data_IF_177336845866
#
_entry.id   IF_177336845866
#
_cell.length_a   1.000
_cell.length_b   1.000
_cell.length_c   1.000
_cell.angle_alpha   90.00
_cell.angle_beta   90.00
_cell.angle_gamma   90.00
#
_symmetry.space_group_name_H-M   'P 1'
#
loop_
_entity.id
_entity.type
_entity.pdbx_description
1 polymer ?
#
# COMPACT_ATOMS: atom_id res chain seq x y z
N UNK A 1 21.68 -18.76 -50.94
CA UNK A 1 19.75 -20.01 -50.52
C UNK A 1 19.20 -18.28 -49.30
N UNK A 2 18.56 -17.78 -50.24
CA UNK A 2 17.35 -17.48 -49.64
C UNK A 2 17.79 -15.95 -48.45
N UNK A 3 17.79 -14.68 -49.43
CA UNK A 3 17.34 -13.03 -48.49
C UNK A 3 16.14 -13.47 -48.02
N UNK A 4 15.72 -12.84 -46.75
CA UNK A 4 14.76 -12.45 -46.33
C UNK A 4 14.88 -11.23 -45.95
N UNK A 5 14.31 -9.95 -46.90
CA UNK A 5 14.39 -8.42 -46.25
C UNK A 5 13.00 -7.90 -45.34
N UNK A 6 13.23 -8.31 -44.14
CA UNK A 6 12.40 -7.52 -43.07
C UNK A 6 12.46 -6.13 -43.06
N UNK A 7 10.84 -5.72 -43.85
CA UNK A 7 10.83 -4.20 -43.41
C UNK A 7 9.65 -4.24 -42.54
N UNK A 8 10.00 -3.83 -41.04
CA UNK A 8 9.31 -3.63 -39.97
C UNK A 8 9.36 -2.13 -39.68
N UNK A 9 7.59 -1.10 -39.93
CA UNK A 9 7.80 0.02 -39.76
C UNK A 9 8.24 0.28 -38.10
N UNK A 10 8.60 1.71 -37.97
CA UNK A 10 9.03 2.09 -36.94
C UNK A 10 7.79 2.53 -35.94
N UNK A 11 7.47 1.80 -35.25
CA UNK A 11 6.18 2.26 -34.05
C UNK A 11 6.91 3.16 -33.46
N UNK A 12 6.59 4.27 -33.08
CA UNK A 12 7.13 5.34 -31.74
C UNK A 12 6.88 4.56 -30.70
N UNK A 13 7.52 4.05 -29.89
CA UNK A 13 7.40 4.00 -28.59
C UNK A 13 7.03 5.12 -27.98
N UNK A 14 6.49 5.54 -26.90
CA UNK A 14 6.51 6.26 -25.99
C UNK A 14 7.38 6.46 -24.95
N UNK A 15 7.96 8.02 -25.14
CA UNK A 15 9.24 8.87 -24.45
C UNK A 15 8.75 8.63 -23.23
N UNK A 16 9.62 8.06 -22.34
CA UNK A 16 9.35 7.54 -20.77
C UNK A 16 10.39 8.86 -20.92
N UNK A 17 9.59 9.80 -19.88
CA UNK A 17 10.41 10.98 -19.25
C UNK A 17 11.83 10.80 -18.63
N UNK A 18 13.32 10.57 -19.49
CA UNK A 18 14.45 10.39 -18.95
C UNK A 18 14.94 10.46 -17.87
N UNK A 19 14.85 9.97 -16.87
CA UNK A 19 15.78 9.77 -15.71
C UNK A 19 17.12 10.18 -16.04
N UNK A 20 17.84 10.62 -15.36
CA UNK A 20 19.24 10.66 -15.42
C UNK A 20 20.46 9.21 -15.62
N UNK A 21 20.47 8.93 -17.04
CA UNK A 21 21.16 8.27 -17.55
C UNK A 21 22.25 7.80 -16.72
N UNK A 22 22.24 5.96 -16.30
CA UNK A 22 23.42 5.44 -15.39
C UNK A 22 24.65 5.96 -16.41
N UNK A 23 24.85 6.34 -17.01
CA UNK A 23 25.89 7.20 -17.61
C UNK A 23 26.35 8.66 -17.38
N UNK A 24 25.22 9.25 -16.97
CA UNK A 24 25.51 10.52 -16.60
C UNK A 24 25.99 10.31 -14.53
N UNK A 25 25.15 9.70 -13.71
CA UNK A 25 25.33 9.05 -12.83
C UNK A 25 27.01 8.61 -12.68
N UNK A 26 27.63 7.68 -13.48
CA UNK A 26 29.24 6.80 -13.69
C UNK A 26 29.87 8.40 -14.03
N UNK A 27 29.79 9.49 -14.90
CA UNK A 27 30.85 10.49 -14.81
C UNK A 27 30.59 12.01 -13.38
N UNK A 28 29.50 11.77 -13.09
CA UNK A 28 29.24 12.25 -11.58
C UNK A 28 30.47 11.68 -10.49
N UNK A 29 30.41 9.86 -10.53
CA UNK A 29 31.64 10.01 -9.57
C UNK A 29 32.76 9.93 -10.40
N UNK A 30 33.19 9.93 -11.14
CA UNK A 30 34.48 10.36 -11.97
C UNK A 30 35.29 11.58 -11.70
N UNK A 31 34.10 12.38 -11.66
CA UNK A 31 34.63 13.70 -11.76
C UNK A 31 34.74 15.01 -10.54
N UNK A 32 35.06 14.28 -9.43
CA UNK A 32 35.49 14.87 -7.75
C UNK A 32 33.90 15.24 -7.60
N UNK A 33 33.14 14.27 -7.29
CA UNK A 33 31.66 14.72 -6.44
C UNK A 33 31.85 15.20 -4.81
N UNK A 34 31.79 16.38 -4.71
CA UNK A 34 32.13 16.84 -3.62
C UNK A 34 30.62 16.36 -2.63
N UNK A 35 31.41 15.65 -1.45
CA UNK A 35 30.88 14.69 -0.59
C UNK A 35 29.49 15.79 0.10
N UNK A 36 29.70 17.29 0.19
CA UNK A 36 28.77 17.88 1.09
C UNK A 36 27.30 18.25 -0.57
N UNK A 37 27.54 17.89 -1.39
CA UNK A 37 26.49 17.71 -2.30
C UNK A 37 25.65 16.69 -1.98
N UNK A 38 26.02 15.65 -1.34
CA UNK A 38 24.68 14.03 -1.01
C UNK A 38 24.97 14.08 0.12
N UNK A 39 25.51 14.84 0.88
CA UNK A 39 25.17 14.88 2.48
C UNK A 39 23.44 15.19 2.25
N UNK A 40 22.65 14.55 2.84
CA UNK A 40 20.87 14.94 2.73
C UNK A 40 20.94 15.74 3.12
N UNK A 41 21.42 16.91 3.90
CA UNK A 41 21.44 18.22 4.54
C UNK A 41 21.99 19.57 3.90
N UNK A 42 22.83 18.94 3.28
CA UNK A 42 23.78 20.10 2.74
C UNK A 42 24.34 21.03 3.91
N UNK A 43 24.52 21.20 4.97
CA UNK A 43 24.68 22.32 6.00
C UNK A 43 23.25 22.66 6.26
N UNK A 44 22.02 22.37 5.44
CA UNK A 44 21.09 23.37 5.70
C UNK A 44 20.49 23.33 7.30
N UNK A 45 20.54 24.31 7.99
CA UNK A 45 19.51 24.19 9.38
C UNK A 45 18.79 23.42 9.80
N UNK A 46 18.64 22.24 10.66
CA UNK A 46 17.42 22.07 10.78
C UNK A 46 16.39 22.36 11.00
N UNK A 47 14.88 22.55 9.94
CA UNK A 47 13.60 23.24 9.97
C UNK A 47 13.21 22.59 11.47
N UNK A 48 13.04 23.26 12.52
CA UNK A 48 12.32 22.61 13.28
C UNK A 48 10.78 22.67 13.17
N UNK A 49 10.17 21.96 12.35
CA UNK A 49 8.89 22.20 12.13
C UNK A 49 8.28 21.99 13.64
N UNK A 50 7.12 23.28 13.78
CA UNK A 50 6.28 23.28 14.85
C UNK A 50 5.97 22.10 15.23
N UNK A 51 5.88 21.94 16.61
CA UNK A 51 5.08 20.64 17.03
C UNK A 51 3.94 20.63 16.25
N UNK A 52 3.43 19.30 14.88
CA UNK A 52 1.85 19.42 14.66
C UNK A 52 1.68 18.39 16.27
N UNK A 53 0.22 18.82 16.29
CA UNK A 53 -0.54 18.52 17.24
C UNK A 53 0.01 17.00 17.73
N UNK A 54 0.80 16.71 18.60
CA UNK A 54 0.60 15.26 18.93
C UNK A 54 -0.24 14.25 19.15
N UNK A 55 -0.68 13.09 18.30
CA UNK A 55 -1.91 12.47 18.66
C UNK A 55 -1.13 11.53 20.13
N UNK A 56 -2.12 11.68 21.01
CA UNK A 56 -2.26 10.96 22.12
C UNK A 56 -3.00 9.85 22.22
N UNK A 57 -2.31 8.47 21.62
CA UNK A 57 -2.98 6.86 20.95
C UNK A 57 -3.52 6.94 22.46
N UNK A 58 -4.81 5.86 22.79
CA UNK A 58 -5.24 5.52 23.62
C UNK A 58 -4.57 3.98 23.51
N UNK A 59 -4.55 3.67 22.69
CA UNK A 59 -3.63 2.18 22.34
C UNK A 59 -2.50 2.31 21.41
N UNK A 60 -1.48 1.63 22.25
CA UNK A 60 -0.13 1.29 21.30
C UNK A 60 -0.32 -0.17 20.72
N UNK A 61 0.89 -0.20 19.92
CA UNK A 61 1.36 -1.75 19.29
C UNK A 61 1.70 -2.28 20.31
N UNK A 62 2.17 -2.28 21.27
CA UNK A 62 2.29 -3.02 22.76
C UNK A 62 1.20 -3.42 23.28
N UNK A 63 0.27 -2.96 22.92
CA UNK A 63 -1.00 -3.80 23.20
C UNK A 63 -1.97 -4.13 22.47
N UNK A 64 -1.44 -4.05 21.56
CA UNK A 64 -1.91 -5.10 20.69
C UNK A 64 -2.30 -6.62 20.73
N UNK A 65 -3.39 -7.32 20.50
CA UNK A 65 -3.35 -8.96 20.65
C UNK A 65 -2.80 -9.75 20.25
N UNK A 66 -1.71 -10.83 20.75
CA UNK A 66 -0.91 -11.47 19.69
C UNK A 66 -1.56 -12.03 18.55
N UNK A 67 -3.32 -12.26 18.42
CA UNK A 67 -3.61 -12.72 17.09
C UNK A 67 -3.61 -11.88 15.99
N UNK A 68 -3.63 -10.58 16.23
CA UNK A 68 -3.10 -9.55 15.13
C UNK A 68 -1.64 -9.77 14.88
N UNK A 69 -0.83 -9.80 15.28
CA UNK A 69 0.67 -10.33 15.38
C UNK A 69 0.84 -11.66 14.47
N UNK A 70 -0.34 -12.93 14.42
CA UNK A 70 0.13 -14.03 13.99
C UNK A 70 -0.45 -13.75 12.31
N UNK A 71 -1.44 -13.05 12.46
CA UNK A 71 -2.42 -12.37 11.20
C UNK A 71 -2.61 -13.69 10.40
N UNK A 72 -3.60 -14.56 11.13
CA UNK A 72 -4.63 -15.85 11.53
C UNK A 72 -6.15 -15.50 11.29
N UNK A 73 -6.54 -13.82 10.99
CA UNK A 73 -7.55 -13.59 11.06
C UNK A 73 -7.74 -12.16 9.65
N UNK A 74 -8.68 -12.26 9.03
CA UNK A 74 -9.30 -11.23 8.07
C UNK A 74 -9.69 -10.08 8.79
N UNK A 75 -9.38 -8.79 8.49
CA UNK A 75 -9.91 -7.38 9.02
C UNK A 75 -9.20 -6.46 10.32
N UNK A 76 -7.81 -7.26 10.10
CA UNK A 76 -6.59 -6.20 10.78
C UNK A 76 -6.18 -5.52 9.47
N UNK A 77 -6.28 -4.09 9.83
CA UNK A 77 -5.70 -3.38 8.40
C UNK A 77 -4.58 -2.70 9.10
N UNK A 78 -3.70 -2.16 8.17
CA UNK A 78 -2.54 -1.95 7.92
C UNK A 78 -2.48 -0.56 7.65
N UNK A 79 -2.97 0.51 7.85
CA UNK A 79 -3.00 2.27 7.11
C UNK A 79 -1.57 3.18 7.09
N UNK A 80 -1.56 3.35 6.18
CA UNK A 80 -0.69 4.39 5.61
C UNK A 80 -0.85 5.72 4.77
N UNK A 81 -0.01 6.68 4.42
CA UNK A 81 -0.24 7.57 3.30
C UNK A 81 0.42 7.51 2.43
N UNK A 82 0.12 7.41 1.07
CA UNK A 82 1.28 7.66 0.30
C UNK A 82 0.86 9.25 -0.19
N UNK A 83 2.18 10.36 0.05
CA UNK A 83 1.99 11.60 -0.78
C UNK A 83 2.79 11.83 -2.07
N UNK A 84 2.62 12.53 -2.78
CA UNK A 84 2.27 12.88 -4.07
C UNK A 84 3.96 13.82 -4.10
N UNK A 85 3.77 15.04 -3.62
CA UNK A 85 4.48 15.97 -2.42
C UNK A 85 3.53 17.00 -1.94
N UNK A 86 4.46 18.27 -1.85
CA UNK A 86 3.52 19.38 -1.20
C UNK A 86 2.23 20.08 -2.35
N UNK A 87 1.15 19.75 -1.84
CA UNK A 87 -0.21 20.28 -2.69
C UNK A 87 -0.39 19.15 -3.61
N UNK A 88 0.07 18.42 -3.73
CA UNK A 88 -0.22 17.36 -4.83
C UNK A 88 -0.96 16.11 -4.58
N UNK A 89 -1.65 16.31 -3.68
CA UNK A 89 -2.82 15.07 -3.27
C UNK A 89 -1.78 13.92 -2.55
N UNK A 90 -2.62 12.99 -2.28
CA UNK A 90 -2.26 11.66 -2.16
C UNK A 90 -2.82 10.80 -1.89
N UNK A 91 -3.24 9.03 -1.50
CA UNK A 91 -3.42 7.78 -1.38
C UNK A 91 -3.29 7.69 0.05
N UNK A 92 -4.49 7.29 0.65
CA UNK A 92 -4.46 6.64 2.04
C UNK A 92 -4.34 4.97 1.56
N UNK A 93 -3.52 4.40 1.71
CA UNK A 93 -3.11 3.25 1.42
C UNK A 93 -3.93 2.04 2.69
N UNK A 94 -4.90 0.75 2.12
CA UNK A 94 -5.21 0.32 3.96
C UNK A 94 -4.64 -1.20 3.47
N UNK A 95 -4.09 -1.48 4.16
CA UNK A 95 -3.69 -3.42 4.08
C UNK A 95 -4.23 -4.33 4.85
N UNK A 96 -4.39 -5.32 4.31
CA UNK A 96 -5.13 -6.54 5.59
C UNK A 96 -4.22 -7.56 5.59
N UNK A 97 -4.12 -7.50 6.75
CA UNK A 97 -2.74 -8.06 7.21
C UNK A 97 -2.41 -9.61 6.98
N UNK A 98 -3.48 -10.28 7.14
CA UNK A 98 -3.34 -11.80 6.27
C UNK A 98 -3.68 -12.00 4.95
N UNK A 99 -4.41 -11.44 4.46
CA UNK A 99 -4.54 -11.78 3.13
C UNK A 99 -3.55 -10.91 1.85
N UNK A 100 -2.76 -9.68 2.37
CA UNK A 100 -2.45 -8.60 1.40
C UNK A 100 -3.46 -7.83 0.99
N UNK A 101 -4.45 -7.75 0.77
CA UNK A 101 -5.45 -7.61 0.00
C UNK A 101 -5.35 -5.55 0.33
N UNK A 102 -5.14 -5.12 -0.79
CA UNK A 102 -4.79 -3.60 -0.49
C UNK A 102 -5.72 -3.23 -0.98
N UNK A 103 -6.56 -1.49 -0.74
CA UNK A 103 -7.25 -0.44 -0.50
C UNK A 103 -6.11 0.45 -0.80
N UNK A 104 -7.10 1.43 -2.22
CA UNK A 104 -6.23 2.55 -2.48
C UNK A 104 -7.59 3.53 -2.61
N UNK A 105 -7.21 4.94 -1.32
CA UNK A 105 -8.20 5.46 -2.18
C UNK A 105 -7.90 7.03 -2.57
N UNK A 106 -8.16 7.73 -2.84
CA UNK A 106 -7.50 9.75 -2.63
C UNK A 106 -7.95 10.24 -1.98
N UNK A 107 -6.88 10.83 -1.83
CA UNK A 107 -7.22 12.17 -1.01
C UNK A 107 -6.08 13.74 -1.54
N UNK A 108 -6.77 14.43 -2.02
CA UNK A 108 -6.96 16.00 -2.14
C UNK A 108 -5.90 16.28 -1.14
N UNK A 109 -6.05 16.25 0.26
CA UNK A 109 -5.28 17.39 1.37
C UNK A 109 -5.13 15.90 2.09
N UNK A 110 -3.82 16.29 2.75
CA UNK A 110 -3.51 15.66 3.56
C UNK A 110 -4.55 16.36 5.45
N UNK A 111 -5.83 16.26 5.24
CA UNK A 111 -6.16 17.00 6.63
C UNK A 111 -7.22 15.21 6.93
N UNK A 112 -6.46 15.92 8.78
CA UNK A 112 -7.73 14.90 9.20
C UNK A 112 -8.95 14.55 9.36
N UNK A 113 -9.86 16.01 8.78
CA UNK A 113 -11.29 15.55 8.78
C UNK A 113 -11.31 14.62 7.01
N UNK A 114 -10.32 15.12 6.18
CA UNK A 114 -10.70 14.10 4.86
C UNK A 114 -10.02 12.38 4.67
N UNK A 115 -8.90 12.49 5.58
CA UNK A 115 -8.40 11.38 6.03
C UNK A 115 -9.74 10.33 6.57
N UNK A 116 -9.99 11.08 8.10
CA UNK A 116 -11.31 9.96 8.59
C UNK A 116 -12.52 9.78 7.44
N UNK A 117 -12.93 10.51 7.16
CA UNK A 117 -14.08 10.47 5.57
C UNK A 117 -13.31 9.07 5.05
N UNK A 118 -12.53 9.46 4.11
CA UNK A 118 -11.95 8.36 3.28
C UNK A 118 -11.37 6.61 3.97
N UNK A 119 -11.13 6.72 5.03
CA UNK A 119 -10.88 6.04 5.86
C UNK A 119 -12.37 5.13 6.29
N UNK A 120 -13.18 6.19 6.66
CA UNK A 120 -14.61 5.46 7.02
C UNK A 120 -15.15 4.75 6.14
N UNK A 121 -15.16 5.57 4.28
CA UNK A 121 -16.15 4.93 3.35
C UNK A 121 -15.71 3.57 2.71
N UNK A 122 -13.90 3.59 3.17
CA UNK A 122 -13.03 2.57 2.31
C UNK A 122 -13.33 1.68 2.93
N UNK A 123 -13.82 0.98 4.28
CA UNK A 123 -14.05 0.05 4.91
C UNK A 123 -15.78 -0.14 5.44
N UNK A 124 -16.41 0.76 5.38
CA UNK A 124 -18.04 0.79 5.16
C UNK A 124 -18.13 -1.12 5.13
N UNK A 125 -18.18 -1.53 4.03
CA UNK A 125 -18.63 -3.13 3.36
C UNK A 125 -17.53 -3.81 3.85
N UNK A 126 -16.60 -3.93 4.58
CA UNK A 126 -15.24 -4.72 4.69
C UNK A 126 -15.42 -5.27 6.27
N UNK A 127 -15.02 -6.64 6.94
CA UNK A 127 -14.70 -6.75 7.70
C UNK A 127 -13.23 -5.76 8.33
N UNK A 128 -14.13 -5.49 9.71
CA UNK A 128 -13.09 -4.47 10.59
C UNK A 128 -12.99 -5.19 11.91
N UNK A 129 -11.67 -5.06 12.20
CA UNK A 129 -11.66 -5.90 13.62
C UNK A 129 -10.42 -5.17 14.20
N UNK A 130 -9.54 -4.79 13.62
CA UNK A 130 -8.43 -3.26 14.07
C UNK A 130 -7.80 -2.77 12.93
N UNK A 131 -7.14 -1.63 13.57
CA UNK A 131 -6.52 -0.97 12.01
C UNK A 131 -5.25 -0.10 13.43
N UNK A 132 -4.03 -0.55 12.48
CA UNK A 132 -2.94 -0.24 12.72
C UNK A 132 -2.53 1.10 11.99
N UNK A 133 -2.41 2.48 12.50
CA UNK A 133 -1.39 3.54 11.81
C UNK A 133 -0.47 3.93 12.19
N UNK A 134 0.33 4.78 11.33
CA UNK A 134 1.13 5.74 12.15
C UNK A 134 0.60 6.80 13.02
N UNK A 135 2.05 7.48 13.94
CA UNK A 135 1.47 8.91 14.59
C UNK A 135 1.68 10.11 13.21
N UNK A 136 0.87 9.97 12.05
CA UNK A 136 0.83 11.03 11.54
C UNK A 136 -0.66 11.90 12.21
N UNK A 137 -0.36 13.57 11.56
CA UNK A 137 -1.29 14.50 11.96
C UNK A 137 -2.52 14.43 11.45
N UNK A 138 -2.67 13.80 10.10
CA UNK A 138 -3.71 12.83 9.65
C UNK A 138 -4.91 12.07 9.98
N UNK A 139 -4.08 11.08 11.23
CA UNK A 139 -5.04 10.31 11.70
C UNK A 139 -5.17 11.51 12.87
N UNK A 140 -5.44 12.38 13.12
CA UNK A 140 -5.92 13.06 14.32
C UNK A 140 -7.48 12.75 15.21
N UNK A 141 -8.02 12.35 13.90
CA UNK A 141 -9.70 12.12 14.00
C UNK A 141 -9.91 10.39 14.09
N UNK A 142 -8.68 9.81 15.11
CA UNK A 142 -9.24 8.23 15.04
C UNK A 142 -10.58 7.93 15.94
N UNK A 143 -10.43 8.42 17.15
CA UNK A 143 -11.18 8.55 17.88
C UNK A 143 -13.13 8.06 16.96
N UNK A 144 -13.48 9.21 16.11
CA UNK A 144 -14.55 9.09 15.66
C UNK A 144 -14.29 8.04 14.45
N UNK A 145 -13.26 7.67 14.01
CA UNK A 145 -13.28 6.10 13.43
C UNK A 145 -14.05 5.02 13.87
N UNK A 146 -12.83 5.30 15.38
CA UNK A 146 -12.90 3.82 16.25
C UNK A 146 -14.76 3.70 16.27
N UNK A 147 -15.27 4.75 16.68
CA UNK A 147 -16.41 4.97 16.89
C UNK A 147 -17.87 4.32 15.80
N UNK A 148 -17.11 4.76 14.33
CA UNK A 148 -18.26 4.75 13.62
C UNK A 148 -17.72 3.25 12.80
N UNK A 149 -16.94 2.89 12.59
CA UNK A 149 -16.35 1.06 12.18
C UNK A 149 -16.76 0.30 13.64
N UNK A 150 -16.45 0.98 14.59
CA UNK A 150 -16.93 -0.20 16.13
C UNK A 150 -15.68 -1.19 15.54
N UNK A 151 -14.09 -0.41 16.13
CA UNK A 151 -13.06 -1.20 15.69
C UNK A 151 -11.97 -0.27 16.60
N UNK A 152 -11.10 -0.93 17.41
CA UNK A 152 -9.98 -0.67 18.09
C UNK A 152 -8.72 -0.07 17.31
N UNK A 153 -8.02 1.37 16.84
CA UNK A 153 -7.01 1.83 16.51
C UNK A 153 -5.84 1.81 17.03
N UNK A 154 -4.92 1.19 17.08
CA UNK A 154 -3.21 1.20 17.28
C UNK A 154 -2.04 1.97 16.90
N UNK A 155 -1.56 2.14 17.47
CA UNK A 155 -0.65 3.34 16.84
C UNK A 155 1.04 2.85 16.99
N UNK A 156 2.10 2.73 15.95
CA UNK A 156 2.93 2.20 15.68
C UNK A 156 4.11 3.39 16.45
N UNK A 157 5.42 2.65 17.20
CA UNK A 157 6.14 3.23 18.24
C UNK A 157 6.91 4.53 17.11
N UNK A 158 7.06 5.59 17.45
CA UNK A 158 7.55 6.42 17.09
C UNK A 158 9.15 5.72 16.42
N UNK A 159 9.82 5.76 14.95
CA UNK A 159 11.40 5.42 14.42
C UNK A 159 10.49 3.86 14.36
N UNK A 160 9.59 3.48 14.30
CA UNK A 160 9.92 1.86 14.46
C UNK A 160 9.03 1.21 12.91
N UNK A 161 9.88 1.31 11.67
CA UNK A 161 9.13 1.03 10.54
C UNK A 161 8.69 -0.83 10.32
N UNK A 162 9.44 -1.35 11.19
CA UNK A 162 9.83 -2.72 11.01
C UNK A 162 8.18 -2.73 11.81
N UNK A 163 7.17 -2.11 12.43
CA UNK A 163 6.23 -2.86 12.91
C UNK A 163 4.89 -3.04 11.81
N UNK A 164 5.56 -2.20 10.86
CA UNK A 164 4.64 -2.28 9.79
C UNK A 164 5.05 -2.85 8.55
N UNK A 165 5.62 -3.49 8.28
CA UNK A 165 6.34 -4.19 7.21
C UNK A 165 5.07 -4.88 5.98
N UNK A 166 3.89 -4.51 6.44
CA UNK A 166 3.13 -5.27 5.21
C UNK A 166 2.89 -3.34 4.46
N UNK A 167 2.87 -2.62 4.91
CA UNK A 167 2.43 -1.42 4.06
C UNK A 167 3.87 -1.20 3.71
N UNK A 168 5.22 -1.53 3.78
CA UNK A 168 6.41 -0.96 3.59
C UNK A 168 6.17 -1.66 1.76
N UNK A 169 6.21 -2.38 2.16
CA UNK A 169 6.43 -3.82 0.94
C UNK A 169 5.42 -3.13 0.04
N UNK A 170 3.97 -3.10 0.07
CA UNK A 170 2.65 -2.70 -0.76
C UNK A 170 3.14 -1.16 -0.83
N UNK A 171 3.90 -0.43 -0.46
CA UNK A 171 3.96 0.89 -1.06
C UNK A 171 5.45 0.86 -1.85
N UNK A 172 6.01 -0.10 -1.48
CA UNK A 172 7.22 0.07 -2.39
C UNK A 172 6.04 -0.77 -4.13
N UNK A 173 5.09 -1.48 -4.21
CA UNK A 173 4.83 -2.10 -5.58
C UNK A 173 3.68 -0.84 -5.94
N UNK A 174 2.96 0.09 -4.54
CA UNK A 174 2.20 0.94 -5.38
C UNK A 174 3.02 2.61 -5.87
N UNK A 175 4.26 2.50 -5.62
CA UNK A 175 5.20 3.55 -6.04
C UNK A 175 5.62 3.54 -7.44
N UNK A 176 6.02 2.08 -8.68
CA UNK A 176 5.92 1.54 -9.55
C UNK A 176 5.12 2.58 -10.46
N UNK A 177 3.56 2.81 -9.81
CA UNK A 177 3.20 3.27 -10.46
C UNK A 177 2.59 4.84 -10.39
N UNK A 178 2.87 5.30 -9.54
CA UNK A 178 2.82 6.40 -8.85
C UNK A 178 4.03 6.49 -7.85
N UNK A 179 5.05 7.27 -8.72
CA UNK A 179 6.36 7.71 -8.43
C UNK A 179 6.72 8.53 -7.28
N UNK A 180 7.73 8.77 -6.72
CA UNK A 180 8.11 9.88 -5.68
C UNK A 180 7.88 11.04 -6.24
N UNK A 181 6.84 12.08 -5.90
CA UNK A 181 6.79 13.42 -6.78
C UNK A 181 5.31 13.65 -7.62
N UNK A 182 5.18 12.65 -7.80
CA UNK A 182 3.25 12.29 -8.58
C UNK A 182 2.33 13.33 -8.43
N UNK A 183 1.95 13.66 -9.05
CA UNK A 183 0.47 14.96 -8.82
C UNK A 183 -0.32 14.10 -8.79
N UNK A 184 -1.34 13.31 -7.58
CA UNK A 184 -2.57 12.92 -7.43
C UNK A 184 -3.53 13.65 -7.66
N UNK A 185 -3.66 15.07 -8.13
CA UNK A 185 -4.54 15.64 -8.63
C UNK A 185 -4.78 15.41 -9.93
N UNK A 186 -4.21 14.89 -10.90
CA UNK A 186 -4.27 14.33 -12.23
C UNK A 186 -4.58 13.00 -12.19
N UNK A 187 -5.05 12.38 -11.70
CA UNK A 187 -5.91 10.60 -11.54
C UNK A 187 -7.10 10.71 -11.00
N UNK A 188 -7.52 10.05 -11.20
CA UNK A 188 -9.41 9.87 -10.85
C UNK A 188 -8.92 8.60 -9.71
N UNK A 189 -10.16 8.19 -9.36
CA UNK A 189 -10.40 6.86 -8.11
C UNK A 189 -10.15 5.84 -9.21
N UNK A 190 -10.96 6.25 -9.94
CA UNK A 190 -11.17 4.65 -10.58
C UNK A 190 -9.79 4.40 -11.68
N UNK A 191 -9.15 5.34 -11.80
CA UNK A 191 -7.29 5.08 -12.48
C UNK A 191 -6.48 4.21 -11.16
N UNK A 192 -7.06 4.87 -10.42
CA UNK A 192 -6.48 4.16 -8.88
C UNK A 192 -6.24 2.74 -8.44
N UNK A 193 -8.20 2.73 -8.35
CA UNK A 193 -8.70 1.63 -8.52
C UNK A 193 -8.15 0.12 -9.87
N UNK A 194 -8.33 0.61 -10.79
CA UNK A 194 -7.07 -0.28 -11.89
C UNK A 194 -6.05 -0.65 -11.22
N UNK A 195 -5.19 0.43 -10.66
CA UNK A 195 -3.89 -0.42 -10.18
C UNK A 195 -3.89 -1.20 -8.95
N UNK A 196 -5.15 -0.86 -8.10
CA UNK A 196 -4.97 -1.69 -7.25
C UNK A 196 -5.66 -2.90 -7.20
N UNK A 197 -6.45 -3.20 -8.25
CA UNK A 197 -6.85 -4.65 -9.05
C UNK A 197 -5.56 -5.40 -9.39
N UNK A 198 -4.69 -4.59 -10.14
CA UNK A 198 -3.55 -4.84 -11.15
C UNK A 198 -2.78 -5.83 -9.72
N UNK A 199 -2.54 -5.02 -8.41
CA UNK A 199 -1.93 -5.16 -7.22
C UNK A 199 -2.43 -6.25 -6.73
N UNK A 200 -3.84 -6.70 -6.41
CA UNK A 200 -4.45 -7.69 -5.81
C UNK A 200 -4.95 -9.09 -6.24
N UNK A 201 -4.81 -8.86 -7.89
CA UNK A 201 -4.30 -10.03 -8.48
C UNK A 201 -2.83 -10.33 -9.50
N UNK A 202 -2.51 -10.00 -8.33
CA UNK A 202 -0.74 -10.50 -8.17
C UNK A 202 -0.87 -11.86 -7.13
N UNK A 203 -0.29 -12.67 -7.79
CA UNK A 203 0.21 -14.36 -6.53
C UNK A 203 1.28 -13.70 -5.89
N UNK A 204 0.91 -14.47 -4.81
CA UNK A 204 2.21 -13.65 -3.68
C UNK A 204 3.25 -15.30 -3.35
N UNK A 205 4.09 -15.52 -3.22
CA UNK A 205 4.86 -16.25 -2.50
C UNK A 205 4.41 -16.75 -1.13
N UNK A 206 4.32 -15.70 -0.39
CA UNK A 206 3.87 -15.77 0.88
C UNK A 206 2.50 -15.65 1.41
N UNK A 207 1.58 -16.05 0.25
CA UNK A 207 0.46 -16.47 0.15
C UNK A 207 0.17 -17.81 -0.26
N UNK A 208 0.94 -18.47 -0.43
CA UNK A 208 1.29 -19.91 -1.56
C UNK A 208 1.10 -19.90 -2.90
N UNK A 209 1.44 -18.43 -3.38
CA UNK A 209 0.92 -18.41 -4.44
C UNK A 209 -0.46 -18.15 -5.15
N UNK A 210 -1.51 -17.83 -3.83
CA UNK A 210 -2.60 -17.36 -4.02
C UNK A 210 -2.71 -15.79 -4.23
N UNK A 211 -3.67 -15.36 -4.80
CA UNK A 211 -4.24 -14.02 -5.30
C UNK A 211 -4.27 -13.60 -3.66
N UNK A 212 -3.47 -12.16 -3.46
CA UNK A 212 -4.74 -11.12 -2.18
C UNK A 212 -6.18 -11.30 -2.80
N UNK A 213 -6.37 -11.18 -3.63
CA UNK A 213 -8.21 -11.34 -3.72
C UNK A 213 -8.68 -12.50 -3.45
N UNK A 214 -8.20 -13.29 -4.06
CA UNK A 214 -8.61 -15.05 -3.73
C UNK A 214 -8.75 -15.21 -2.26
N UNK A 215 -7.69 -14.46 -1.76
CA UNK A 215 -7.82 -14.88 -0.68
C UNK A 215 -8.81 -13.92 0.78
N UNK A 216 -8.61 -12.23 0.52
CA UNK A 216 -9.76 -11.80 0.74
C UNK A 216 -11.06 -12.30 0.67
N UNK A 217 -11.84 -12.52 -0.81
CA UNK A 217 -12.73 -12.72 -1.25
C UNK A 217 -13.52 -14.13 -0.79
N UNK A 218 -12.75 -15.26 -0.26
CA UNK A 218 -13.27 -16.61 -0.29
C UNK A 218 -13.46 -16.28 1.93
N UNK A 219 -12.61 -15.13 2.63
CA UNK A 219 -13.50 -15.14 3.83
C UNK A 219 -14.39 -14.12 3.70
N UNK A 220 -14.98 -13.42 2.76
CA UNK A 220 -15.97 -12.48 2.42
C UNK A 220 -17.46 -13.72 2.44
N UNK A 221 -16.98 -14.75 1.35
CA UNK A 221 -18.39 -15.54 1.15
C UNK A 221 -18.39 -16.47 2.32
N UNK A 222 -17.18 -16.71 3.01
CA UNK A 222 -17.71 -17.31 4.55
C UNK A 222 -17.95 -17.02 5.76
N UNK A 223 -17.93 -15.00 5.89
CA UNK A 223 -19.11 -14.13 6.43
C UNK A 223 -20.37 -14.39 6.29
N UNK A 224 -20.29 -14.41 4.91
CA UNK A 224 -21.74 -14.21 3.84
C UNK A 224 -22.64 -15.37 4.56
N UNK A 225 -22.13 -16.72 4.16
CA UNK A 225 -22.92 -17.83 4.34
C UNK A 225 -22.19 -18.84 5.04
N UNK A 226 -22.47 -18.53 6.90
CA UNK A 226 -21.97 -19.61 7.67
C UNK A 226 -22.42 -21.42 6.96
N UNK A 227 -21.82 -21.72 6.47
CA UNK A 227 -22.38 -23.02 5.71
C UNK A 227 -21.61 -24.26 7.29
N UNK A 228 -23.09 -25.01 7.22
CA UNK A 228 -23.09 -25.91 8.13
C UNK A 228 -22.19 -27.11 7.58
N UNK A 229 -21.60 -27.21 8.75
CA UNK A 229 -19.85 -28.16 8.72
C UNK A 229 -20.47 -29.69 8.34
N UNK A 230 -20.65 -29.94 6.95
CA UNK A 230 -20.77 -30.94 6.07
C UNK A 230 -19.27 -31.57 5.76
N UNK A 231 -19.08 -32.87 5.62
CA UNK A 231 -18.02 -33.36 5.63
C UNK A 231 -17.40 -33.87 4.86
N UNK A 232 -15.94 -33.58 4.66
CA UNK A 232 -15.08 -33.29 3.72
C UNK A 232 -15.22 -34.06 2.08
N UNK A 233 -15.85 -33.51 1.63
CA UNK A 233 -16.47 -33.98 0.07
C UNK A 233 -14.88 -34.00 -0.74
N UNK A 234 -14.98 -34.92 -1.57
CA UNK A 234 -13.60 -35.49 -2.21
C UNK A 234 -12.86 -34.49 -3.24
N UNK A 235 -11.88 -34.57 -3.47
CA UNK A 235 -11.17 -33.56 -4.47
C UNK A 235 -11.39 -34.40 -5.58
N UNK A 236 -11.58 -33.30 -7.39
CA UNK A 236 -11.84 -34.20 -8.32
C UNK A 236 -10.44 -34.88 -8.35
N UNK A 237 -10.05 -36.07 -8.72
CA UNK A 237 -8.94 -36.64 -9.64
C UNK A 237 -8.51 -36.10 -11.01
N UNK A 238 -7.15 -35.56 -11.24
CA UNK A 238 -6.67 -34.99 -12.02
C UNK A 238 -6.33 -36.30 -13.23
N UNK A 239 -7.21 -35.71 -14.06
CA UNK A 239 -7.45 -36.68 -15.50
C UNK A 239 -5.57 -37.10 -15.79
N UNK A 240 -5.49 -38.48 -16.30
CA UNK A 240 -4.35 -38.53 -17.34
C UNK A 240 -4.16 -37.71 -18.22
N UNK A 241 -2.57 -37.25 -18.57
CA UNK A 241 -2.70 -36.62 -20.35
C UNK A 241 -2.43 -38.46 -20.22
N UNK A 242 -3.15 -38.77 -21.80
CA UNK A 242 -2.14 -39.40 -22.59
C UNK A 242 -1.71 -39.03 -23.63
N UNK A 243 -1.04 -39.81 -24.15
CA UNK A 243 0.51 -39.69 -24.72
C UNK A 243 0.62 -39.89 -26.17
#
# INVERSE_FOLDING_TARGET
>A
LLSYVNSAGAGLAPQAGAGPSFLALKKDLIEGYSRKKHLRRQGKKKYIRGSSAAIHPEHRIGDRPNEIDERNRIGDWEGDTILGGLNKGGLISLVDRKSRYLILSLIQNKSAKETKQTLCSSLKDKPVLSITLDNGCEFAGFKDVEKQLNTTIYFAEPHSPWQRGSNENINGLVRWFFPKGFDFRTVTQEQVDIVTDIINNRPRKCLGWLTPLDLFGVALDLTICPLPLGTPSQRPKALPLET
#
